data_IF_648970561373
#
_entry.id   IF_648970561373
#
_cell.length_a   1.000
_cell.length_b   1.000
_cell.length_c   1.000
_cell.angle_alpha   90.00
_cell.angle_beta   90.00
_cell.angle_gamma   90.00
#
_symmetry.space_group_name_H-M   'P 1'
#
loop_
_entity.id
_entity.type
_entity.pdbx_description
1 polymer ?
#
# COMPACT_ATOMS: atom_id res chain seq x y z
N UNK A 1 -27.81 10.01 6.35
CA UNK A 1 -26.86 9.36 5.38
C UNK A 1 -25.48 9.83 5.40
N UNK A 2 -24.58 9.28 5.11
CA UNK A 2 -23.48 10.28 4.68
C UNK A 2 -23.31 10.32 3.60
N UNK A 3 -22.69 11.48 3.31
CA UNK A 3 -21.83 12.28 1.59
C UNK A 3 -21.70 10.95 1.13
N UNK A 4 -22.00 10.61 -0.40
CA UNK A 4 -21.49 9.84 -1.65
C UNK A 4 -19.84 9.97 -1.41
N UNK A 5 -19.36 11.65 -1.25
CA UNK A 5 -18.20 11.44 -1.28
C UNK A 5 -17.33 10.85 0.28
N UNK A 6 -17.70 11.10 1.08
CA UNK A 6 -17.23 10.21 2.31
C UNK A 6 -16.96 8.69 1.96
N UNK A 7 -18.48 8.34 1.61
CA UNK A 7 -18.87 6.89 1.39
C UNK A 7 -17.89 6.38 0.51
N UNK A 8 -17.01 6.97 -0.74
CA UNK A 8 -16.13 6.59 -1.40
C UNK A 8 -15.20 6.58 -0.99
N UNK A 9 -14.70 7.37 -0.25
CA UNK A 9 -13.05 7.48 1.09
C UNK A 9 -13.28 6.54 1.54
N UNK A 10 -14.34 6.02 2.35
CA UNK A 10 -13.81 5.43 3.82
C UNK A 10 -14.50 3.24 3.37
N UNK A 11 -14.89 3.66 1.76
CA UNK A 11 -15.20 2.32 0.79
C UNK A 11 -14.28 1.59 -0.16
N UNK A 12 -13.71 2.63 -1.03
CA UNK A 12 -12.65 2.35 -1.99
C UNK A 12 -11.81 1.53 -1.72
N UNK A 13 -11.83 0.69 -2.56
CA UNK A 13 -10.47 -0.16 -2.40
C UNK A 13 -10.43 -1.51 -0.94
N UNK A 14 -11.63 -1.33 -0.54
CA UNK A 14 -11.72 -1.57 1.15
C UNK A 14 -10.45 -1.17 1.85
N UNK A 15 -10.19 -0.05 1.71
CA UNK A 15 -9.20 1.45 2.74
C UNK A 15 -9.71 1.73 3.42
N UNK A 16 -10.74 0.92 4.61
CA UNK A 16 -11.34 1.52 5.09
C UNK A 16 -10.76 2.05 6.50
N UNK A 17 -10.95 3.39 6.73
CA UNK A 17 -9.33 3.99 7.76
C UNK A 17 -9.34 2.98 9.36
N UNK A 18 -8.09 3.36 10.10
CA UNK A 18 -8.24 2.63 11.28
C UNK A 18 -9.15 3.77 12.50
N UNK A 19 -10.10 3.22 12.93
CA UNK A 19 -10.72 4.09 14.30
C UNK A 19 -10.61 3.09 15.44
N UNK A 20 -10.55 3.97 16.22
CA UNK A 20 -11.51 3.26 17.52
C UNK A 20 -12.27 4.34 18.66
N UNK A 21 -12.65 4.30 19.38
CA UNK A 21 -13.67 5.43 20.02
C UNK A 21 -12.51 6.49 21.00
N UNK A 22 -11.91 5.34 22.07
CA UNK A 22 -10.70 5.86 22.54
C UNK A 22 -9.27 6.08 22.18
N UNK A 23 -8.99 5.74 21.01
CA UNK A 23 -7.61 6.23 19.89
C UNK A 23 -7.69 7.64 19.66
N UNK A 24 -7.19 8.62 19.91
CA UNK A 24 -6.91 10.11 19.29
C UNK A 24 -6.73 10.36 18.23
N UNK A 25 -6.41 9.65 16.93
CA UNK A 25 -6.52 9.97 15.63
C UNK A 25 -7.15 9.06 15.02
N UNK A 26 -6.89 9.01 13.91
CA UNK A 26 -8.01 7.83 12.90
C UNK A 26 -6.54 8.24 11.50
N UNK A 27 -6.49 6.38 11.13
CA UNK A 27 -5.12 6.44 10.12
C UNK A 27 -5.69 5.60 9.26
N UNK A 28 -5.98 6.63 7.88
CA UNK A 28 -6.23 6.06 6.58
C UNK A 28 -4.65 5.76 6.05
N UNK A 29 -4.58 4.38 5.39
CA UNK A 29 -3.56 3.43 4.48
C UNK A 29 -4.05 3.07 3.38
N UNK A 30 -2.80 2.63 2.67
CA UNK A 30 -3.44 1.70 1.10
C UNK A 30 -2.62 0.96 0.97
N UNK A 31 -2.98 -0.06 0.20
CA UNK A 31 -1.87 -1.28 -0.14
C UNK A 31 -0.56 -1.03 -0.65
N UNK A 32 0.09 -2.08 -0.03
CA UNK A 32 1.41 -1.35 -0.71
C UNK A 32 2.28 -0.06 0.18
N UNK A 33 2.05 0.36 0.82
CA UNK A 33 2.12 1.60 1.87
C UNK A 33 2.58 1.14 3.23
N UNK A 34 2.95 -0.37 3.50
CA UNK A 34 2.98 -0.34 5.10
C UNK A 34 2.34 -0.79 6.07
N UNK A 35 0.87 -0.88 5.07
CA UNK A 35 -0.64 -1.40 6.22
C UNK A 35 -0.43 -2.52 7.27
N UNK A 36 0.23 -3.81 6.50
CA UNK A 36 0.05 -4.57 7.62
C UNK A 36 0.99 -4.05 9.26
N UNK A 37 2.13 -3.15 9.23
CA UNK A 37 2.66 -2.68 10.29
C UNK A 37 2.03 -1.62 10.96
N UNK A 38 1.54 -1.27 10.19
CA UNK A 38 0.21 0.48 10.61
C UNK A 38 -0.68 -0.76 11.02
N UNK A 39 -1.18 -1.45 10.98
CA UNK A 39 -2.62 -2.31 11.49
C UNK A 39 -2.00 -3.10 12.76
N UNK A 40 -0.89 -3.62 12.85
CA UNK A 40 -0.25 -3.98 14.11
C UNK A 40 -0.03 -3.29 15.08
N UNK A 41 0.58 -1.79 15.08
CA UNK A 41 0.66 -1.01 15.55
C UNK A 41 -0.82 0.05 16.20
N UNK A 42 -1.32 -0.05 15.38
CA UNK A 42 -2.88 -0.04 15.74
C UNK A 42 -3.27 -0.66 16.72
N UNK A 43 -3.44 -1.91 16.40
CA UNK A 43 -4.10 -2.74 17.43
C UNK A 43 -3.25 -3.06 18.41
N UNK A 44 -2.48 -2.97 18.83
CA UNK A 44 -1.35 -2.63 19.75
C UNK A 44 -1.88 -1.09 20.58
N UNK A 45 -1.64 -0.52 19.71
CA UNK A 45 -2.68 0.83 20.47
C UNK A 45 -3.68 0.72 21.28
N UNK A 46 -5.04 -0.07 20.82
CA UNK A 46 -5.76 -0.19 21.71
C UNK A 46 -6.02 -1.72 22.16
N UNK A 47 -5.08 -2.26 22.35
CA UNK A 47 -4.97 -3.84 23.22
C UNK A 47 -5.38 -4.68 22.94
N UNK A 48 -5.31 -4.62 21.28
CA UNK A 48 -5.94 -5.97 20.25
C UNK A 48 -5.03 -6.62 19.89
N UNK A 49 -4.09 -6.13 19.96
CA UNK A 49 -2.70 -7.15 18.94
C UNK A 49 -2.74 -8.21 19.08
N UNK A 50 -2.67 -9.08 20.53
CA UNK A 50 -2.93 -10.38 20.96
C UNK A 50 -4.19 -11.26 20.25
N UNK A 51 -5.35 -10.81 20.35
CA UNK A 51 -6.23 -11.27 20.36
C UNK A 51 -6.36 -11.33 18.86
N UNK A 52 -6.02 -9.78 17.59
CA UNK A 52 -5.79 -10.13 16.16
C UNK A 52 -5.19 -11.62 15.49
N UNK A 53 -3.67 -11.57 16.48
CA UNK A 53 -2.88 -12.47 15.66
C UNK A 53 -2.67 -13.78 15.84
N UNK A 54 -3.79 -13.75 17.37
CA UNK A 54 -4.19 -15.41 17.66
C UNK A 54 -5.42 -16.10 16.99
N UNK A 55 -6.48 -14.89 16.30
CA UNK A 55 -7.38 -14.87 15.04
C UNK A 55 -6.49 -15.42 13.64
N UNK A 56 -5.79 -14.88 13.37
CA UNK A 56 -4.67 -15.37 11.84
C UNK A 56 -3.30 -14.84 12.12
N UNK A 57 -2.22 -15.46 11.56
CA UNK A 57 -1.11 -14.73 11.45
C UNK A 57 -0.88 -13.71 10.71
N UNK A 58 -2.09 -13.57 9.77
CA UNK A 58 -2.15 -11.87 8.93
C UNK A 58 -3.27 -11.30 9.19
N UNK A 59 -2.72 -10.24 10.07
CA UNK A 59 -3.08 -9.14 10.69
C UNK A 59 -4.98 -8.58 10.29
N UNK A 60 -4.73 -8.78 8.29
CA UNK A 60 -5.69 -7.99 8.13
C UNK A 60 -6.81 -8.89 8.10
N UNK A 61 -7.14 -10.46 8.09
CA UNK A 61 -8.26 -11.12 8.36
C UNK A 61 -8.94 -10.65 9.97
N UNK A 62 -8.12 -10.87 10.92
CA UNK A 62 -9.10 -9.92 11.53
C UNK A 62 -9.31 -9.05 12.31
N UNK A 63 -8.73 -7.80 11.25
CA UNK A 63 -9.29 -6.17 10.84
C UNK A 63 -10.38 -6.30 9.74
N UNK A 64 -10.53 -7.39 8.73
CA UNK A 64 -11.83 -7.16 8.25
C UNK A 64 -12.91 -7.66 8.64
N UNK A 65 -12.61 -9.35 9.25
CA UNK A 65 -13.47 -10.12 9.46
C UNK A 65 -14.40 -9.79 10.87
N UNK A 66 -13.89 -9.22 11.78
CA UNK A 66 -14.44 -9.06 12.94
C UNK A 66 -14.17 -7.44 13.09
N UNK A 67 -12.84 -7.06 13.41
CA UNK A 67 -12.99 -5.60 13.78
C UNK A 67 -13.60 -4.68 12.85
N UNK A 68 -13.71 -4.64 11.62
CA UNK A 68 -14.47 -3.71 10.94
C UNK A 68 -15.56 -3.81 10.47
N UNK A 69 -15.82 -5.55 10.57
CA UNK A 69 -17.43 -5.86 10.01
C UNK A 69 -18.40 -5.54 11.44
N UNK A 70 -17.90 -5.20 12.58
CA UNK A 70 -18.74 -4.85 13.34
C UNK A 70 -19.86 -3.66 13.11
N UNK A 71 -20.93 -4.11 13.45
CA UNK A 71 -22.18 -3.12 12.88
C UNK A 71 -22.06 -2.02 12.88
N UNK A 72 -21.71 -1.18 13.73
CA UNK A 72 -21.38 0.06 14.68
C UNK A 72 -20.26 0.56 13.86
N UNK A 73 -18.67 0.47 13.21
CA UNK A 73 -17.57 1.07 12.81
C UNK A 73 -17.90 1.58 11.58
N UNK A 74 -18.16 1.38 10.71
CA UNK A 74 -18.58 2.29 9.37
C UNK A 74 -19.30 3.61 9.73
N UNK A 75 -20.52 3.32 10.75
CA UNK A 75 -21.27 4.42 11.31
C UNK A 75 -20.05 5.91 12.22
N UNK A 76 -19.51 4.79 13.08
CA UNK A 76 -19.22 5.43 14.15
C UNK A 76 -17.66 6.21 13.37
N UNK A 77 -16.88 5.63 12.35
CA UNK A 77 -15.69 6.07 11.75
C UNK A 77 -16.09 7.55 10.40
N UNK A 78 -17.59 7.20 10.41
CA UNK A 78 -18.11 8.23 8.91
C UNK A 78 -18.64 9.36 10.22
N UNK A 79 -19.03 9.76 11.19
CA UNK A 79 -19.45 10.46 12.33
C UNK A 79 -18.78 11.41 12.75
N UNK A 80 -17.26 10.41 12.90
CA UNK A 80 -15.31 11.18 13.88
C UNK A 80 -14.87 11.97 12.23
N UNK A 81 -15.23 11.52 10.72
CA UNK A 81 -14.68 11.98 10.14
C UNK A 81 -15.77 13.41 9.54
N UNK A 82 -17.10 13.09 9.27
CA UNK A 82 -17.55 14.24 8.88
C UNK A 82 -17.78 15.31 10.07
N UNK A 83 -17.66 15.02 11.33
CA UNK A 83 -17.79 16.36 12.74
C UNK A 83 -16.44 16.55 13.26
N UNK A 84 -15.35 15.95 12.22
CA UNK A 84 -13.78 16.36 12.69
C UNK A 84 -13.36 16.16 13.65
N UNK A 85 -13.70 14.90 14.15
CA UNK A 85 -13.88 14.41 16.29
C UNK A 85 -12.24 14.45 16.46
N UNK A 86 -11.61 14.24 15.26
CA UNK A 86 -9.94 13.86 15.50
C UNK A 86 -9.17 13.91 14.47
N UNK A 87 -8.17 14.02 14.93
CA UNK A 87 -6.48 14.51 13.49
C UNK A 87 -6.88 13.32 12.94
N UNK A 88 -6.35 13.19 11.70
CA UNK A 88 -6.22 12.64 10.94
C UNK A 88 -4.81 12.01 10.27
N UNK A 89 -4.97 11.56 9.72
CA UNK A 89 -3.10 10.99 9.34
C UNK A 89 -3.35 9.54 7.84
N UNK A 90 -2.59 9.85 6.92
CA UNK A 90 -2.25 8.59 5.66
C UNK A 90 -0.91 8.49 5.56
N UNK A 91 -0.73 7.21 6.30
CA UNK A 91 0.47 6.35 5.98
C UNK A 91 0.67 5.97 3.92
N UNK A 92 1.74 6.69 3.60
CA UNK A 92 2.23 7.28 2.68
C UNK A 92 3.48 6.70 2.05
N UNK A 93 3.76 5.97 1.02
CA UNK A 93 5.01 5.39 0.32
C UNK A 93 5.61 6.00 -0.89
N UNK A 94 6.70 6.55 -1.02
CA UNK A 94 6.95 7.21 -2.58
C UNK A 94 7.30 6.28 -3.68
N UNK A 95 6.23 7.23 -4.24
CA UNK A 95 5.71 6.20 -5.86
C UNK A 95 6.70 5.45 -6.12
N UNK A 96 8.30 5.83 -6.53
CA UNK A 96 9.14 5.06 -7.04
C UNK A 96 9.39 3.79 -6.83
N UNK A 97 9.38 3.95 -5.16
CA UNK A 97 9.32 2.61 -3.98
C UNK A 97 8.46 1.24 -4.05
N UNK A 98 6.86 2.27 -4.25
CA UNK A 98 6.15 1.50 -4.28
C UNK A 98 5.70 0.68 -6.25
N UNK A 99 5.90 1.49 -7.05
CA UNK A 99 5.76 0.50 -8.14
C UNK A 99 6.33 -0.60 -8.12
N UNK A 100 7.82 -0.69 -8.07
CA UNK A 100 8.52 -1.52 -7.66
C UNK A 100 8.16 -2.89 -7.05
N UNK A 101 7.71 -1.64 -5.45
CA UNK A 101 7.22 -3.38 -4.54
C UNK A 101 5.62 -4.25 -4.79
N UNK A 102 5.16 -3.41 -6.34
CA UNK A 102 3.68 -3.98 -6.44
C UNK A 102 3.90 -4.88 -7.71
N UNK A 103 5.43 -4.30 -8.08
CA UNK A 103 5.44 -5.62 -9.58
C UNK A 103 6.09 -6.90 -9.06
N UNK A 104 7.14 -6.22 -7.74
CA UNK A 104 7.85 -7.94 -7.61
C UNK A 104 6.63 -8.54 -6.64
N UNK A 105 5.45 -8.13 -5.90
CA UNK A 105 4.47 -9.25 -5.44
C UNK A 105 3.95 -9.98 -6.66
N UNK A 106 4.42 -9.65 -7.75
CA UNK A 106 3.69 -10.40 -8.93
C UNK A 106 4.80 -12.07 -8.98
N UNK A 107 6.06 -11.90 -8.12
CA UNK A 107 6.65 -13.43 -7.86
C UNK A 107 6.32 -13.95 -6.99
N UNK A 108 5.38 -15.16 -7.10
CA UNK A 108 4.88 -16.06 -6.43
C UNK A 108 5.57 -16.80 -5.47
N UNK A 109 5.09 -17.67 -4.97
CA UNK A 109 5.59 -18.93 -3.88
C UNK A 109 6.14 -19.93 -5.24
N UNK A 110 7.20 -20.58 -5.30
CA UNK A 110 8.09 -21.43 -6.05
C UNK A 110 6.94 -22.21 -6.86
N UNK A 111 7.13 -22.79 -8.04
CA UNK A 111 5.73 -23.50 -8.66
C UNK A 111 4.14 -23.28 -8.66
N UNK A 112 4.22 -21.80 -8.45
CA UNK A 112 2.45 -21.13 -8.02
C UNK A 112 2.94 -20.03 -8.82
N UNK A 113 1.66 -19.98 -9.98
CA UNK A 113 1.16 -19.18 -11.10
C UNK A 113 0.86 -17.81 -10.31
N UNK A 114 1.18 -16.52 -10.66
CA UNK A 114 0.73 -15.73 -9.40
C UNK A 114 -0.34 -15.20 -10.74
N UNK A 115 -1.90 -15.13 -9.56
CA UNK A 115 -3.27 -14.59 -10.62
C UNK A 115 -3.10 -14.04 -11.37
N UNK A 116 -2.71 -12.31 -10.94
CA UNK A 116 -2.28 -11.18 -12.17
C UNK A 116 -1.59 -11.79 -12.91
N UNK A 117 -0.76 -12.65 -13.69
CA UNK A 117 -0.18 -12.82 -14.80
C UNK A 117 -1.38 -13.05 -15.99
N UNK A 118 -2.42 -13.91 -15.75
CA UNK A 118 -3.46 -14.10 -16.77
C UNK A 118 -3.81 -12.62 -17.52
N UNK A 119 -4.41 -11.77 -16.27
CA UNK A 119 -5.36 -10.75 -16.99
C UNK A 119 -3.82 -9.34 -17.85
N UNK A 120 -2.98 -9.83 -17.15
CA UNK A 120 -1.12 -8.60 -17.95
C UNK A 120 -1.25 -9.38 -19.24
N UNK A 121 -1.14 -10.63 -18.96
CA UNK A 121 -0.21 -11.24 -20.34
C UNK A 121 -1.60 -11.32 -21.76
N UNK A 122 -3.09 -11.61 -20.84
CA UNK A 122 -4.10 -11.36 -21.99
C UNK A 122 -4.03 -9.26 -22.78
N UNK A 123 -3.38 -8.68 -21.66
CA UNK A 123 -3.24 -7.24 -21.89
C UNK A 123 -1.82 -7.28 -22.91
N UNK A 124 -0.92 -8.01 -22.69
CA UNK A 124 0.18 -7.31 -23.54
C UNK A 124 0.61 -8.71 -24.79
N UNK A 125 -0.12 -9.27 -24.84
CA UNK A 125 -0.06 -10.29 -25.99
C UNK A 125 -1.23 -11.05 -26.33
N UNK A 126 -2.06 -10.42 -26.23
CA UNK A 126 -3.50 -10.91 -26.48
C UNK A 126 -4.03 -12.45 -26.05
N UNK A 127 -3.24 -12.95 -25.11
CA UNK A 127 -3.76 -14.67 -24.85
C UNK A 127 -3.46 -14.52 -23.25
N UNK A 128 -4.08 -14.87 -22.49
CA UNK A 128 -3.73 -15.14 -21.33
C UNK A 128 -2.91 -16.34 -20.84
N UNK A 129 -2.68 -17.22 -21.62
CA UNK A 129 -2.33 -18.33 -21.22
C UNK A 129 -0.55 -18.40 -22.26
N UNK A 130 -0.54 -16.96 -22.75
CA UNK A 130 0.96 -16.76 -23.01
C UNK A 130 2.17 -17.05 -22.07
N UNK A 131 2.84 -18.04 -23.04
CA UNK A 131 4.00 -18.68 -22.27
C UNK A 131 5.31 -16.99 -21.78
N UNK A 132 4.85 -16.24 -22.41
CA UNK A 132 5.69 -14.75 -22.82
C UNK A 132 6.03 -14.19 -21.19
N UNK A 133 7.40 -13.47 -20.84
CA UNK A 133 7.57 -13.25 -19.42
C UNK A 133 6.63 -11.92 -19.14
N UNK A 134 6.89 -11.43 -17.92
CA UNK A 134 6.61 -9.93 -17.48
C UNK A 134 7.75 -9.36 -17.38
N UNK A 135 7.87 -8.09 -17.91
CA UNK A 135 9.45 -7.08 -17.21
C UNK A 135 8.42 -5.99 -16.97
N UNK A 136 9.03 -5.26 -15.70
CA UNK A 136 9.13 -4.14 -14.76
C UNK A 136 7.98 -2.84 -15.92
N UNK A 137 8.88 -3.01 -16.72
CA UNK A 137 8.30 -1.85 -18.01
C UNK A 137 7.28 -2.18 -18.79
N UNK A 138 6.88 -3.58 -19.05
CA UNK A 138 5.41 -3.86 -19.62
C UNK A 138 4.25 -3.70 -18.66
N UNK A 139 5.02 -4.25 -17.91
CA UNK A 139 4.01 -3.95 -16.17
C UNK A 139 3.43 -2.30 -15.88
N UNK A 140 4.23 -1.48 -16.23
CA UNK A 140 4.03 -0.05 -16.15
C UNK A 140 3.39 0.66 -17.18
N UNK A 141 3.64 -0.06 -18.84
CA UNK A 141 2.56 0.19 -19.58
C UNK A 141 1.31 -0.41 -19.70
N UNK A 142 1.15 -1.77 -18.88
CA UNK A 142 0.19 -2.56 -18.63
C UNK A 142 -0.67 -1.23 -17.96
N UNK A 143 -0.29 -0.49 -16.61
CA UNK A 143 -0.84 0.44 -15.75
C UNK A 143 -1.05 1.45 -16.61
N UNK A 144 -0.66 1.75 -16.67
CA UNK A 144 -0.60 3.76 -18.08
C UNK A 144 -1.70 3.17 -18.84
N UNK A 145 -2.09 2.47 -19.60
CA UNK A 145 -3.06 2.24 -20.75
C UNK A 145 -4.32 1.64 -19.99
N UNK A 146 -3.86 0.87 -18.45
CA UNK A 146 -5.33 0.87 -18.09
C UNK A 146 -5.85 1.82 -17.33
N UNK A 147 -4.85 2.95 -16.70
CA UNK A 147 -5.19 3.88 -15.83
C UNK A 147 -5.33 3.50 -14.68
N UNK A 148 -4.68 3.78 -14.09
CA UNK A 148 -3.86 3.91 -12.23
C UNK A 148 -5.23 3.75 -11.31
N UNK A 149 -6.07 4.39 -11.63
CA UNK A 149 -7.06 4.85 -10.92
C UNK A 149 -8.65 3.82 -11.26
N UNK A 150 -8.36 2.88 -12.57
CA UNK A 150 -9.61 1.94 -13.17
C UNK A 150 -9.89 0.45 -12.20
N UNK A 151 -11.31 0.64 -11.99
CA UNK A 151 -11.64 -0.44 -11.05
C UNK A 151 -11.44 -1.91 -11.46
N UNK A 152 -10.88 -2.46 -12.11
CA UNK A 152 -10.60 -3.31 -12.91
C UNK A 152 -9.47 -3.66 -12.35
N UNK A 153 -8.49 -2.72 -12.00
CA UNK A 153 -7.27 -2.93 -11.64
C UNK A 153 -6.71 -3.35 -10.15
N UNK A 154 -5.78 -4.25 -9.77
CA UNK A 154 -5.61 -4.82 -8.18
C UNK A 154 -5.45 -3.86 -7.79
N UNK A 155 -5.98 -3.27 -6.34
CA UNK A 155 -5.87 -2.13 -5.76
C UNK A 155 -3.79 -2.08 -4.98
N UNK A 156 -3.81 -3.08 -5.19
CA UNK A 156 -2.11 -3.30 -4.92
C UNK A 156 -1.08 -2.63 -5.95
N UNK A 157 -1.68 -2.82 -7.25
CA UNK A 157 -0.95 -1.73 -8.48
C UNK A 157 -1.14 -0.25 -8.61
N UNK A 158 -2.79 -0.29 -8.14
CA UNK A 158 -3.02 1.72 -8.51
C UNK A 158 -2.76 2.76 -7.53
N UNK A 159 -2.51 3.68 -7.87
CA UNK A 159 -2.02 4.78 -6.83
C UNK A 159 -2.64 4.96 -5.31
N UNK A 160 -1.93 5.03 -5.00
CA UNK A 160 -2.62 5.31 -3.14
C UNK A 160 -3.65 6.72 -2.91
N UNK A 161 -3.19 7.76 -3.83
CA UNK A 161 -4.44 8.84 -3.35
C UNK A 161 -5.80 8.51 -4.01
N UNK A 162 -6.94 8.44 -3.48
CA UNK A 162 -8.21 9.11 -3.67
C UNK A 162 -8.96 9.88 -4.12
N UNK A 163 -9.40 10.51 -5.23
CA UNK A 163 -9.86 11.59 -5.46
C UNK A 163 -10.62 12.45 -4.13
N UNK A 164 -10.33 13.59 -3.48
CA UNK A 164 -11.15 13.94 -2.69
C UNK A 164 -10.74 14.06 -1.32
N UNK A 165 -9.85 13.15 -1.24
CA UNK A 165 -9.39 12.44 0.41
C UNK A 165 -8.80 13.42 0.79
N UNK A 166 -8.25 14.78 0.30
CA UNK A 166 -8.05 15.95 1.26
C UNK A 166 -8.87 16.59 1.81
N UNK A 167 -9.98 16.10 1.72
CA UNK A 167 -11.36 16.92 2.76
C UNK A 167 -11.14 16.34 4.27
N UNK A 168 -10.88 15.18 4.00
CA UNK A 168 -10.42 14.17 5.42
C UNK A 168 -9.69 13.66 6.29
N UNK A 169 -8.31 13.70 5.12
CA UNK A 169 -6.75 13.29 5.51
C UNK A 169 -5.73 14.94 5.54
N UNK A 170 -5.78 14.90 6.26
CA UNK A 170 -4.68 16.48 6.98
C UNK A 170 -3.29 16.51 7.09
N UNK A 171 -2.96 14.76 7.60
CA UNK A 171 -1.68 14.51 7.52
C UNK A 171 -1.02 13.46 7.23
N UNK A 172 0.27 13.29 7.08
CA UNK A 172 0.86 11.93 6.29
C UNK A 172 1.47 11.10 7.09
N UNK A 173 1.80 10.31 7.05
CA UNK A 173 2.73 9.57 7.59
C UNK A 173 3.97 8.70 6.63
N UNK A 174 5.32 9.39 6.52
CA UNK A 174 5.64 9.15 5.38
C UNK A 174 6.43 7.40 5.89
N UNK A 175 6.50 6.10 5.14
CA UNK A 175 6.97 4.93 5.44
C UNK A 175 8.21 4.86 5.44
N UNK A 176 8.86 5.56 4.38
CA UNK A 176 10.39 5.86 4.17
C UNK A 176 10.94 6.31 5.77
N UNK A 177 10.38 6.81 7.18
CA UNK A 177 10.70 7.41 8.36
C UNK A 177 9.81 6.42 9.19
N UNK A 178 8.79 5.67 8.77
CA UNK A 178 8.07 4.62 9.74
C UNK A 178 8.72 4.52 11.15
N UNK A 179 9.69 4.40 11.81
CA UNK A 179 10.15 4.32 12.85
C UNK A 179 10.12 5.45 13.61
N UNK A 180 10.34 6.35 13.01
CA UNK A 180 10.43 8.00 13.85
C UNK A 180 9.28 8.18 14.11
N UNK A 181 8.27 8.48 12.55
CA UNK A 181 6.91 9.09 13.04
C UNK A 181 6.37 8.32 13.60
N UNK A 182 6.38 7.16 13.55
CA UNK A 182 5.40 6.33 15.15
C UNK A 182 5.44 6.61 16.30
N UNK A 183 7.22 6.74 16.92
CA UNK A 183 7.62 7.25 17.44
C UNK A 183 6.93 8.78 18.26
N UNK A 184 7.57 9.86 17.65
CA UNK A 184 6.83 10.88 17.52
C UNK A 184 5.15 11.12 17.44
N UNK A 185 4.43 10.53 16.82
CA UNK A 185 2.87 10.23 17.68
C UNK A 185 2.90 9.56 18.78
N UNK A 186 3.22 8.89 19.23
CA UNK A 186 3.40 8.42 20.63
C UNK A 186 2.91 9.07 21.15
N UNK A 187 4.54 9.84 21.02
CA UNK A 187 5.07 11.03 22.13
C UNK A 187 3.67 12.38 22.47
N UNK A 188 3.51 12.65 21.07
CA UNK A 188 2.43 13.43 20.46
C UNK A 188 1.17 13.13 21.51
N UNK A 189 0.60 12.30 21.24
CA UNK A 189 -1.12 11.95 21.49
C UNK A 189 -0.65 10.75 22.80
N UNK A 190 0.23 10.87 23.94
CA UNK A 190 0.47 10.02 25.16
C UNK A 190 0.39 8.65 24.92
N UNK A 191 0.61 8.00 23.44
CA UNK A 191 -0.05 6.55 23.22
C UNK A 191 1.28 5.85 24.08
N UNK A 192 0.95 4.31 24.00
CA UNK A 192 1.97 3.69 24.51
C UNK A 192 2.94 2.73 23.49
N UNK A 193 4.24 2.87 24.21
CA UNK A 193 5.27 2.55 23.86
C UNK A 193 5.13 1.60 22.93
N UNK A 194 5.35 1.35 21.42
CA UNK A 194 5.32 0.07 21.10
C UNK A 194 6.79 -0.17 20.45
N UNK A 195 6.76 -1.69 20.19
CA UNK A 195 8.19 -2.23 19.79
C UNK A 195 7.55 -2.29 18.23
N UNK A 196 8.48 -0.96 17.93
CA UNK A 196 7.74 -0.83 16.50
C UNK A 196 8.70 -1.43 15.57
N UNK A 197 10.20 -1.91 15.99
CA UNK A 197 11.36 -2.65 14.80
C UNK A 197 10.41 -4.11 14.68
N UNK A 198 9.06 -4.83 15.95
CA UNK A 198 8.83 -6.03 15.41
C UNK A 198 7.57 -5.90 14.82
N UNK A 199 7.18 -4.55 14.67
CA UNK A 199 6.02 -4.53 13.66
C UNK A 199 6.20 -4.41 11.69
N UNK A 200 7.86 -3.80 11.65
CA UNK A 200 7.91 -3.71 10.72
C UNK A 200 9.04 -4.51 10.20
N UNK A 201 9.08 -5.62 10.83
CA UNK A 201 9.51 -6.97 10.30
C UNK A 201 7.97 -7.85 9.59
N UNK A 202 8.21 -7.89 8.47
CA UNK A 202 7.36 -9.14 8.19
C UNK A 202 8.01 -9.43 6.49
N UNK A 203 7.56 -10.82 6.81
CA UNK A 203 7.64 -11.12 5.13
C UNK A 203 7.23 -10.21 3.98
N UNK A 204 5.76 -9.48 4.24
CA UNK A 204 6.13 -8.45 3.53
C UNK A 204 7.08 -7.16 2.78
N UNK A 205 8.01 -7.14 4.00
CA UNK A 205 8.80 -6.03 4.03
C UNK A 205 10.38 -6.53 3.76
N UNK A 206 10.50 -6.39 2.41
CA UNK A 206 11.72 -7.14 1.72
C UNK A 206 12.58 -5.98 1.39
N UNK A 207 12.72 -4.87 1.41
CA UNK A 207 13.19 -3.82 1.70
C UNK A 207 15.26 -4.84 2.02
N UNK A 208 15.18 -5.11 3.19
CA UNK A 208 16.56 -5.50 3.57
C UNK A 208 16.98 -6.62 2.65
N UNK A 209 16.18 -7.31 2.28
CA UNK A 209 16.79 -8.49 1.67
C UNK A 209 17.30 -8.01 0.13
N UNK A 210 16.97 -6.60 -0.20
CA UNK A 210 17.27 -6.44 -2.10
C UNK A 210 18.59 -5.63 -1.99
N UNK A 211 19.07 -6.78 -2.43
CA UNK A 211 20.90 -6.89 -2.31
C UNK A 211 20.75 -6.90 -4.28
N UNK A 212 20.23 -7.50 -5.11
CA UNK A 212 20.19 -7.97 -6.55
C UNK A 212 20.77 -6.65 -6.95
N UNK A 213 22.14 -6.06 -7.23
CA UNK A 213 21.61 -5.11 -8.62
C UNK A 213 21.69 -5.72 -10.31
N UNK A 214 21.52 -4.93 -10.76
CA UNK A 214 21.53 -4.83 -12.14
C UNK A 214 20.43 -4.24 -13.12
N UNK A 215 20.62 -4.70 -14.06
CA UNK A 215 19.34 -4.20 -15.18
C UNK A 215 18.57 -5.06 -15.60
N UNK A 216 16.98 -4.66 -14.77
CA UNK A 216 15.76 -5.33 -14.82
C UNK A 216 14.75 -4.43 -14.94
N UNK A 217 15.26 -3.54 -15.79
CA UNK A 217 13.83 -2.85 -16.10
C UNK A 217 13.00 -3.82 -17.76
N UNK A 218 13.84 -4.45 -18.23
CA UNK A 218 13.10 -5.27 -18.84
C UNK A 218 13.20 -7.32 -18.83
N UNK A 219 13.85 -7.18 -17.48
CA UNK A 219 13.88 -8.62 -16.78
C UNK A 219 12.13 -9.26 -16.87
N UNK A 220 12.61 -10.53 -17.36
CA UNK A 220 11.40 -11.50 -16.85
C UNK A 220 10.70 -11.63 -15.64
N UNK A 221 10.39 -11.26 -14.86
CA UNK A 221 9.97 -11.79 -13.98
C UNK A 221 9.09 -13.03 -13.63
N UNK A 222 8.69 -13.72 -14.67
CA UNK A 222 8.28 -15.28 -14.70
C UNK A 222 9.84 -16.30 -14.54
N UNK A 223 10.60 -15.74 -15.06
CA UNK A 223 11.60 -16.76 -15.12
C UNK A 223 12.38 -16.90 -13.52
N UNK A 224 12.11 -18.37 -13.66
CA UNK A 224 12.48 -18.87 -12.10
C UNK A 224 14.52 -18.41 -11.79
N UNK A 225 14.97 -17.71 -12.24
CA UNK A 225 15.96 -17.33 -12.63
C UNK A 225 16.35 -16.05 -11.90
N UNK A 226 14.69 -15.39 -12.02
CA UNK A 226 15.02 -14.07 -11.87
C UNK A 226 15.19 -13.88 -10.74
N UNK A 227 15.98 -12.96 -10.26
CA UNK A 227 16.17 -12.62 -9.10
C UNK A 227 14.93 -12.12 -7.71
N UNK A 228 14.40 -13.03 -6.78
CA UNK A 228 13.94 -12.58 -5.93
C UNK A 228 13.74 -11.19 -4.59
N UNK A 229 15.02 -10.73 -4.86
CA UNK A 229 14.75 -9.50 -4.35
C UNK A 229 16.26 -8.56 -4.94
N UNK A 230 15.52 -7.68 -6.23
CA UNK A 230 16.86 -7.01 -6.99
C UNK A 230 16.55 -5.71 -6.03
N UNK A 231 17.39 -4.47 -6.23
CA UNK A 231 17.37 -3.79 -5.38
C UNK A 231 16.37 -2.53 -6.55
N UNK A 232 15.36 -1.44 -5.60
CA UNK A 232 14.75 -0.77 -6.35
C UNK A 232 15.32 0.48 -7.66
N UNK A 233 16.65 0.71 -7.46
CA UNK A 233 17.16 0.99 -8.42
C UNK A 233 17.50 0.56 -9.59
N UNK A 234 17.52 -0.41 -9.98
CA UNK A 234 17.65 -1.67 -10.79
C UNK A 234 16.56 -1.89 -11.88
N UNK A 235 15.40 -1.36 -11.61
CA UNK A 235 14.21 -1.32 -12.65
C UNK A 235 14.11 -0.29 -13.20
N UNK A 236 15.06 0.98 -13.09
CA UNK A 236 14.33 1.95 -13.69
C UNK A 236 15.60 2.52 -14.27
N UNK A 237 15.20 2.35 -15.86
CA UNK A 237 15.73 3.10 -17.14
C UNK A 237 15.12 5.03 -17.03
N UNK A 238 15.49 5.82 -18.08
CA UNK A 238 14.58 6.92 -18.28
C UNK A 238 12.94 6.75 -18.34
N UNK A 239 12.69 5.66 -19.68
CA UNK A 239 11.91 5.44 -20.18
C UNK A 239 10.36 5.24 -18.56
N UNK A 240 10.60 4.38 -17.82
CA UNK A 240 10.42 4.02 -16.10
C UNK A 240 10.25 4.86 -15.38
N UNK A 241 10.90 5.85 -14.92
CA UNK A 241 11.16 6.99 -14.69
C UNK A 241 9.95 8.06 -14.76
N UNK A 242 9.82 8.09 -16.77
CA UNK A 242 8.72 8.88 -16.74
C UNK A 242 7.21 8.37 -16.46
N UNK A 243 7.24 6.53 -16.72
CA UNK A 243 6.09 5.95 -17.04
C UNK A 243 5.76 6.48 -15.42
N UNK A 244 6.40 6.08 -14.30
CA UNK A 244 6.18 6.08 -13.01
C UNK A 244 5.44 7.24 -12.48
N UNK A 245 6.46 8.88 -13.07
CA UNK A 245 5.83 9.96 -12.54
C UNK A 245 4.43 10.17 -13.28
N UNK A 246 4.45 9.47 -14.58
CA UNK A 246 3.19 10.04 -15.34
C UNK A 246 2.03 8.88 -14.26
N UNK A 247 2.58 7.63 -13.99
CA UNK A 247 1.01 6.58 -13.18
C UNK A 247 0.74 7.19 -11.89
N UNK A 248 1.77 7.55 -11.35
CA UNK A 248 1.73 7.93 -9.78
C UNK A 248 1.94 9.38 -9.66
N UNK A 249 1.03 10.74 -10.66
CA UNK A 249 1.40 12.27 -10.78
C UNK A 249 1.02 13.00 -9.64
N UNK A 250 -0.25 11.90 -9.49
CA UNK A 250 -1.53 12.83 -8.10
C UNK A 250 -0.92 12.05 -6.45
N UNK A 251 0.20 10.94 -6.33
CA UNK A 251 0.71 10.84 -5.16
C UNK A 251 1.74 11.94 -4.75
N UNK A 252 2.71 12.05 -5.78
CA UNK A 252 3.62 13.16 -5.93
C UNK A 252 3.03 14.52 -5.55
N UNK A 253 2.52 15.20 -6.59
CA UNK A 253 1.65 15.95 -6.13
C UNK A 253 0.66 16.58 -4.72
N UNK A 254 -0.10 15.25 -3.93
CA UNK A 254 -0.62 15.20 -3.23
C UNK A 254 -0.40 15.25 -1.63
N UNK A 255 0.83 14.41 -1.85
CA UNK A 255 1.93 13.42 -1.10
C UNK A 255 3.38 14.77 -0.86
N UNK A 256 3.47 15.65 -1.83
CA UNK A 256 4.27 16.65 -2.23
C UNK A 256 5.72 15.75 -1.89
N UNK A 257 5.64 14.67 -2.71
CA UNK A 257 6.92 13.55 -2.87
C UNK A 257 7.70 14.24 -3.85
N UNK A 258 8.83 14.58 -3.96
CA UNK A 258 9.76 14.81 -5.27
C UNK A 258 9.87 13.67 -6.26
N UNK A 259 9.24 14.66 -7.46
CA UNK A 259 9.73 13.88 -8.53
C UNK A 259 10.77 13.67 -9.39
N UNK A 260 12.17 14.22 -8.45
CA UNK A 260 13.72 13.82 -8.76
C UNK A 260 13.43 12.25 -8.37
N UNK A 261 14.33 11.30 -9.36
CA UNK A 261 14.93 10.53 -8.77
C UNK A 261 15.60 10.24 -8.13
N UNK A 262 15.51 9.66 -6.87
CA UNK A 262 16.32 9.68 -5.64
C UNK A 262 17.49 8.81 -5.64
N UNK A 263 18.16 7.83 -7.03
CA UNK A 263 19.01 7.05 -6.94
C UNK A 263 19.78 7.31 -8.05
#
# INVERSE_FOLDING_TARGET
>A
MFNPSLLHIISSHSRSPHYHRKFPIILFWSQKSGCTSLAKWFFYQIDLLQTALSYSPFIHNYEYDIYKSTPTYSVRLGIALREKQKETFKLVRNPYRRAVSSFVSLIGPPYMEHPEWKPIRKFLYQDENSSKGISFKQFLYYLFMKGAHASDINPHFTQQYIAGEEEYVTNYIYLENFDQEMKELEKRFELKTAPINEFSTSWHHQTPAMIYKGDFSEGDITDPLFPRHPTFESFYDTECIQLVQTIFQNDFDTYKYSKEYPY
#
